data_IF_753838529229
#
_entry.id   IF_753838529229
#
_cell.length_a   1.000
_cell.length_b   1.000
_cell.length_c   1.000
_cell.angle_alpha   90.00
_cell.angle_beta   90.00
_cell.angle_gamma   90.00
#
_symmetry.space_group_name_H-M   'P 1'
#
loop_
_entity.id
_entity.type
_entity.pdbx_description
1 polymer ?
#
# COMPACT_ATOMS: atom_id res chain seq x y z
N UNK A 1 5.34 9.93 35.99
CA UNK A 1 3.89 9.75 34.97
C UNK A 1 4.19 10.49 34.01
N UNK A 2 4.73 9.27 32.96
CA UNK A 2 5.67 9.27 31.78
C UNK A 2 4.19 9.75 31.25
N UNK A 3 3.73 10.98 30.63
CA UNK A 3 2.66 11.14 29.62
C UNK A 3 3.51 10.43 28.29
N UNK A 4 2.29 9.13 28.41
CA UNK A 4 2.94 8.29 27.17
C UNK A 4 2.25 9.14 25.99
N UNK A 5 3.25 9.81 25.20
CA UNK A 5 3.41 10.40 23.64
C UNK A 5 1.93 9.54 23.12
N UNK A 6 0.50 10.66 23.22
CA UNK A 6 -0.33 9.81 22.40
C UNK A 6 0.07 9.73 20.92
N UNK A 7 -0.07 8.48 20.26
CA UNK A 7 -0.11 8.34 18.84
C UNK A 7 -0.16 9.14 17.89
N UNK A 8 -0.11 10.11 17.23
CA UNK A 8 -0.44 11.39 16.66
C UNK A 8 -0.25 10.66 14.91
N UNK A 9 0.44 10.34 14.09
CA UNK A 9 0.27 9.41 13.29
C UNK A 9 1.09 8.23 12.79
N UNK A 10 0.90 7.51 11.71
CA UNK A 10 0.83 6.02 11.63
C UNK A 10 1.36 6.13 10.11
N UNK A 11 2.71 5.22 9.71
CA UNK A 11 3.12 5.56 7.73
C UNK A 11 2.95 3.40 8.11
N UNK A 12 2.11 2.74 7.61
CA UNK A 12 1.78 1.52 7.30
C UNK A 12 2.41 1.20 5.97
N UNK A 13 3.24 0.09 5.56
CA UNK A 13 3.32 -0.22 4.69
C UNK A 13 2.20 -1.09 4.00
N UNK A 14 2.18 -1.26 2.70
CA UNK A 14 0.86 -1.49 1.98
C UNK A 14 1.18 -3.45 2.81
N UNK A 15 1.89 -3.67 2.15
CA UNK A 15 1.95 -5.37 2.85
C UNK A 15 1.34 -5.55 4.19
N UNK A 16 1.48 -4.76 5.22
CA UNK A 16 0.95 -5.06 6.64
C UNK A 16 -0.57 -5.31 6.24
N UNK A 17 -1.32 -4.38 5.24
CA UNK A 17 -2.67 -4.21 4.75
C UNK A 17 -3.03 -5.58 3.75
N UNK A 18 -2.08 -5.99 2.84
CA UNK A 18 -2.28 -6.72 1.86
C UNK A 18 -1.04 -7.24 0.95
N UNK A 19 -0.01 -8.08 0.40
CA UNK A 19 0.94 -8.10 -0.16
C UNK A 19 0.37 -8.45 -1.51
N UNK A 20 1.14 -6.93 -2.24
CA UNK A 20 0.78 -6.93 -3.70
C UNK A 20 1.72 -7.66 -4.46
N UNK A 21 2.95 -8.67 -3.78
CA UNK A 21 4.23 -8.96 -4.32
C UNK A 21 3.97 -9.97 -5.58
N UNK A 22 2.80 -10.92 -5.62
CA UNK A 22 2.24 -11.84 -5.83
C UNK A 22 1.52 -11.34 -7.61
N UNK A 23 0.99 -10.47 -7.08
CA UNK A 23 0.08 -9.84 -8.07
C UNK A 23 1.25 -9.25 -9.21
N UNK A 24 1.59 -8.28 -8.72
CA UNK A 24 2.63 -7.52 -9.68
C UNK A 24 3.76 -8.34 -10.33
N UNK A 25 4.49 -9.76 -9.87
CA UNK A 25 5.02 -10.65 -10.15
C UNK A 25 4.08 -11.43 -11.43
N UNK A 26 3.28 -11.87 -11.63
CA UNK A 26 1.89 -12.47 -12.48
C UNK A 26 1.54 -11.60 -13.46
N UNK A 27 2.00 -10.18 -13.53
CA UNK A 27 1.02 -9.13 -14.42
C UNK A 27 2.75 -8.95 -15.07
N UNK A 28 3.87 -8.81 -14.21
CA UNK A 28 5.13 -8.72 -15.38
C UNK A 28 5.34 -10.04 -16.24
N UNK A 29 5.11 -11.29 -15.51
CA UNK A 29 5.11 -12.39 -16.47
C UNK A 29 3.90 -12.20 -17.63
N UNK A 30 2.83 -11.37 -17.50
CA UNK A 30 2.10 -12.13 -18.40
C UNK A 30 2.36 -10.77 -19.65
N UNK A 31 2.95 -9.74 -19.27
CA UNK A 31 3.07 -8.69 -20.08
C UNK A 31 4.24 -9.29 -20.82
N UNK A 32 5.19 -9.80 -20.09
CA UNK A 32 6.43 -10.18 -20.83
C UNK A 32 6.03 -11.01 -21.95
N UNK A 33 4.84 -12.05 -21.69
CA UNK A 33 4.99 -13.46 -22.22
C UNK A 33 3.80 -12.84 -23.76
N UNK A 34 2.72 -11.39 -23.14
CA UNK A 34 2.13 -11.20 -24.42
C UNK A 34 3.09 -9.95 -25.50
N UNK A 35 3.26 -8.92 -24.86
CA UNK A 35 3.77 -7.64 -25.52
C UNK A 35 5.24 -8.55 -25.95
N UNK A 36 5.79 -9.06 -25.74
CA UNK A 36 7.31 -9.87 -25.98
C UNK A 36 8.66 -8.42 -25.23
N UNK A 37 8.07 -7.97 -24.54
CA UNK A 37 8.96 -6.68 -23.96
C UNK A 37 9.39 -7.18 -22.89
N UNK A 38 10.88 -6.36 -22.59
CA UNK A 38 11.46 -6.48 -21.82
C UNK A 38 10.95 -5.42 -20.21
N UNK A 39 10.77 -6.35 -19.49
CA UNK A 39 9.90 -6.00 -18.39
C UNK A 39 10.71 -5.26 -17.75
N UNK A 40 12.23 -5.29 -17.22
CA UNK A 40 12.89 -3.89 -16.84
C UNK A 40 13.21 -2.63 -17.46
N UNK A 41 12.00 -2.85 -18.98
CA UNK A 41 12.20 -1.55 -19.89
C UNK A 41 10.78 -1.13 -20.40
N UNK A 42 9.74 -1.10 -19.02
CA UNK A 42 8.23 -1.26 -19.45
C UNK A 42 8.09 0.32 -20.17
N UNK A 43 8.81 1.15 -19.09
CA UNK A 43 8.69 2.77 -19.67
C UNK A 43 8.88 2.95 -21.40
N UNK A 44 9.88 2.09 -21.75
CA UNK A 44 10.47 2.53 -22.91
C UNK A 44 9.46 1.58 -24.33
N UNK A 45 9.38 0.22 -23.79
CA UNK A 45 8.88 -1.13 -25.00
C UNK A 45 7.24 -1.09 -24.48
N UNK A 46 6.85 -0.68 -23.22
CA UNK A 46 5.42 -0.58 -23.35
C UNK A 46 4.92 0.73 -22.57
N UNK A 47 4.67 1.65 -23.17
CA UNK A 47 4.53 2.80 -22.86
C UNK A 47 3.26 3.34 -21.75
N UNK A 48 2.16 2.19 -22.18
CA UNK A 48 0.65 2.40 -22.00
C UNK A 48 0.76 1.15 -20.34
N UNK A 49 1.64 0.85 -20.25
CA UNK A 49 1.73 -0.33 -19.23
C UNK A 49 1.32 -0.04 -17.49
N UNK A 50 0.78 1.05 -17.54
CA UNK A 50 0.19 1.54 -16.32
C UNK A 50 -0.88 1.40 -15.85
N UNK A 51 -2.00 2.03 -17.42
CA UNK A 51 -3.09 1.39 -17.17
C UNK A 51 -3.44 0.10 -17.58
N UNK A 52 -2.50 -0.64 -18.38
CA UNK A 52 -2.90 -1.93 -18.14
C UNK A 52 -2.60 -3.38 -17.22
N UNK A 53 -1.51 -2.55 -16.48
CA UNK A 53 -1.63 -2.87 -14.54
C UNK A 53 -2.57 -2.14 -14.16
N UNK A 54 -3.58 -1.33 -13.74
CA UNK A 54 -4.47 -0.95 -13.34
C UNK A 54 -5.83 -1.91 -13.47
N UNK A 55 -5.73 -2.24 -14.91
CA UNK A 55 -6.52 -2.82 -15.81
C UNK A 55 -6.89 -4.22 -14.93
N UNK A 56 -5.46 -4.68 -15.47
CA UNK A 56 -5.27 -6.20 -14.64
C UNK A 56 -5.59 -6.74 -13.27
N UNK A 57 -5.12 -5.27 -12.50
CA UNK A 57 -4.73 -6.07 -11.03
C UNK A 57 -6.69 -5.62 -10.25
N UNK A 58 -7.25 -4.76 -11.04
CA UNK A 58 -8.81 -4.58 -11.01
C UNK A 58 -9.21 -6.03 -10.96
N UNK A 59 -9.63 -6.71 -12.83
CA UNK A 59 -9.70 -7.96 -12.78
C UNK A 59 -9.40 -8.84 -11.63
N UNK A 60 -7.98 -8.82 -11.34
CA UNK A 60 -7.38 -10.15 -10.41
C UNK A 60 -6.96 -9.84 -8.71
N UNK A 61 -7.10 -8.68 -8.52
CA UNK A 61 -7.38 -8.33 -6.63
C UNK A 61 -8.15 -9.26 -5.80
N UNK A 62 -9.24 -9.40 -6.26
CA UNK A 62 -9.54 -10.62 -5.58
C UNK A 62 -9.38 -11.78 -5.26
N UNK A 63 -8.23 -12.70 -6.15
CA UNK A 63 -7.78 -13.24 -6.22
C UNK A 63 -6.14 -13.47 -5.34
N UNK A 64 -5.35 -12.71 -4.89
CA UNK A 64 -4.52 -12.20 -4.78
C UNK A 64 -4.60 -11.16 -2.51
N UNK A 65 -5.76 -10.86 -2.46
CA UNK A 65 -5.99 -9.38 -1.65
C UNK A 65 -7.17 -10.42 -0.92
N UNK A 66 -6.63 -10.13 0.26
CA UNK A 66 -8.26 -10.40 1.06
C UNK A 66 -8.67 -9.55 1.97
N UNK A 67 -9.71 -8.78 1.95
CA UNK A 67 -10.40 -8.06 3.55
C UNK A 67 -9.85 -8.66 4.96
N UNK A 68 -9.36 -8.16 5.72
CA UNK A 68 -8.73 -8.55 6.96
C UNK A 68 -10.04 -7.70 7.82
N UNK A 69 -11.02 -8.85 8.68
CA UNK A 69 -11.94 -8.07 10.15
C UNK A 69 -10.71 -7.11 10.99
N UNK A 70 -9.82 -7.89 11.57
CA UNK A 70 -8.99 -6.92 12.74
C UNK A 70 -8.21 -5.94 11.91
N UNK A 71 -7.13 -5.77 11.16
CA UNK A 71 -6.84 -5.24 10.00
C UNK A 71 -7.97 -4.34 9.77
N UNK A 72 -8.94 -4.06 9.28
CA UNK A 72 -10.02 -3.07 9.27
C UNK A 72 -10.66 -2.44 10.70
N UNK A 73 -10.24 -3.50 11.46
CA UNK A 73 -10.81 -2.84 13.05
C UNK A 73 -9.81 -1.57 13.50
N UNK A 74 -8.38 -2.50 13.73
CA UNK A 74 -7.24 -1.92 13.78
C UNK A 74 -7.41 -0.01 12.73
N UNK A 75 -7.68 -0.16 12.00
CA UNK A 75 -7.68 1.27 11.18
C UNK A 75 -8.84 1.72 11.34
N UNK A 76 -9.67 1.40 12.09
CA UNK A 76 -10.95 2.39 12.35
C UNK A 76 -10.75 2.74 13.59
N UNK A 77 -10.16 1.96 14.77
CA UNK A 77 -9.37 3.02 16.09
C UNK A 77 -8.48 3.50 15.82
N UNK A 78 -7.70 3.52 15.08
CA UNK A 78 -6.74 4.65 14.82
C UNK A 78 -7.02 6.04 14.23
N UNK A 79 -8.18 5.97 13.10
CA UNK A 79 -9.10 6.56 13.02
C UNK A 79 -9.82 7.62 13.68
N UNK A 80 -10.19 6.75 14.48
CA UNK A 80 -11.17 7.17 15.50
C UNK A 80 -11.02 8.44 16.74
N UNK A 81 -9.29 7.69 16.97
CA UNK A 81 -8.13 8.50 17.82
C UNK A 81 -7.95 9.42 17.26
N UNK A 82 -8.18 9.93 16.23
CA UNK A 82 -7.68 10.94 15.38
C UNK A 82 -6.39 11.18 14.97
N UNK A 83 -5.29 9.55 14.78
CA UNK A 83 -4.42 9.28 14.47
C UNK A 83 -4.34 9.43 12.57
N UNK A 84 -3.49 10.29 12.16
CA UNK A 84 -3.17 10.17 10.80
C UNK A 84 -2.81 9.00 10.46
N UNK A 85 -3.50 8.49 9.31
CA UNK A 85 -2.90 7.00 8.25
C UNK A 85 -1.96 7.51 7.02
N UNK A 86 -1.18 6.88 7.21
CA UNK A 86 -0.47 7.13 5.66
C UNK A 86 -0.50 5.55 5.45
N UNK A 87 -0.10 5.32 3.60
CA UNK A 87 0.72 3.79 3.36
C UNK A 87 2.05 4.29 2.89
N UNK A 88 2.61 3.72 2.55
CA UNK A 88 3.84 3.36 1.99
C UNK A 88 3.91 2.03 1.20
N UNK A 89 4.50 2.19 -0.35
CA UNK A 89 5.38 0.80 -1.05
C UNK A 89 6.04 1.17 -1.99
N UNK A 90 6.67 0.01 -2.42
CA UNK A 90 7.52 0.44 -3.65
C UNK A 90 6.79 -0.29 -4.74
N UNK A 91 5.60 -0.84 -4.68
CA UNK A 91 4.82 -0.91 -5.66
C UNK A 91 4.07 0.29 -6.64
N UNK A 92 4.07 0.12 -8.14
CA UNK A 92 3.75 1.20 -8.75
C UNK A 92 2.80 1.70 -8.01
N UNK A 93 2.06 3.08 -8.22
CA UNK A 93 0.89 3.76 -7.43
C UNK A 93 -0.48 3.25 -8.19
N UNK A 94 -0.74 2.81 -9.43
CA UNK A 94 -1.70 2.16 -10.16
C UNK A 94 -2.42 0.96 -9.04
N UNK A 95 -1.15 0.05 -8.97
CA UNK A 95 -1.14 -1.42 -8.08
C UNK A 95 -1.75 -1.18 -6.56
N UNK A 96 -0.87 -0.24 -6.01
CA UNK A 96 -0.61 0.24 -4.66
C UNK A 96 -2.80 0.83 -3.93
N UNK A 97 -2.72 2.03 -5.27
CA UNK A 97 -4.58 2.22 -5.31
C UNK A 97 -5.43 1.08 -5.62
N UNK A 98 -5.43 0.36 -6.39
CA UNK A 98 -5.98 -0.84 -6.37
C UNK A 98 -6.14 -1.35 -5.22
N UNK A 99 -5.22 -2.06 -4.73
CA UNK A 99 -5.29 -2.89 -3.65
C UNK A 99 -5.88 -2.49 -2.40
N UNK A 100 -5.22 -0.71 -2.47
CA UNK A 100 -6.22 -0.20 -1.10
C UNK A 100 -7.68 0.09 -1.10
N UNK A 101 -8.50 0.40 -2.69
CA UNK A 101 -9.38 0.00 -2.57
C UNK A 101 -10.34 -1.20 -2.63
N UNK A 102 -9.72 -2.28 -3.11
CA UNK A 102 -10.40 -3.58 -2.63
C UNK A 102 -9.87 -3.88 -1.30
N UNK A 103 -8.83 -3.64 -0.43
CA UNK A 103 -8.78 -4.06 0.71
C UNK A 103 -9.45 -3.08 1.46
N UNK A 104 -10.21 -1.89 0.95
CA UNK A 104 -11.50 -1.11 1.84
C UNK A 104 -10.68 -0.07 2.57
N UNK A 105 -9.74 -0.03 2.55
CA UNK A 105 -8.75 1.14 2.86
C UNK A 105 -8.36 2.26 2.72
N UNK A 106 -8.43 2.65 1.23
CA UNK A 106 -8.30 3.83 0.94
C UNK A 106 -9.19 4.94 1.62
N UNK A 107 -10.32 4.84 2.10
CA UNK A 107 -11.15 6.33 2.26
C UNK A 107 -10.72 6.45 4.56
N UNK A 108 -9.82 5.20 4.38
CA UNK A 108 -8.83 5.83 5.73
C UNK A 108 -7.60 6.30 5.67
N UNK A 109 -6.85 6.35 4.90
CA UNK A 109 -5.66 6.74 4.54
C UNK A 109 -5.60 8.21 4.24
N UNK A 110 -4.78 9.23 4.83
CA UNK A 110 -4.64 10.75 4.33
C UNK A 110 -3.44 10.79 3.21
N UNK A 111 -2.36 9.72 3.25
CA UNK A 111 -1.80 9.81 1.80
C UNK A 111 -1.24 8.70 1.51
N UNK A 112 -0.94 8.13 0.30
CA UNK A 112 -0.23 7.56 -0.23
C UNK A 112 0.61 7.64 -0.83
N UNK A 113 2.20 6.71 -0.50
CA UNK A 113 3.35 7.48 -1.09
C UNK A 113 3.60 5.98 -1.76
N UNK A 114 4.87 6.02 -3.05
CA UNK A 114 5.11 5.03 -3.74
C UNK A 114 6.00 4.91 -4.52
N UNK A 115 6.81 3.81 -5.01
CA UNK A 115 8.38 3.58 -5.49
C UNK A 115 8.97 4.03 -4.73
N UNK A 116 10.48 4.17 -5.15
CA UNK A 116 11.33 4.53 -4.24
C UNK A 116 11.26 5.69 -3.22
N UNK A 117 11.93 5.36 -2.14
CA UNK A 117 11.68 6.61 -0.79
C UNK A 117 10.60 6.85 -0.45
N UNK A 118 9.31 6.41 -1.03
CA UNK A 118 8.22 6.66 -0.49
C UNK A 118 7.85 6.45 0.83
N UNK A 119 8.27 5.68 1.81
CA UNK A 119 8.49 6.28 3.20
C UNK A 119 8.66 7.46 3.69
N UNK A 120 10.02 8.05 3.43
CA UNK A 120 10.47 9.30 3.61
C UNK A 120 9.89 10.11 3.23
N UNK A 121 9.20 10.41 1.81
CA UNK A 121 8.43 11.45 1.54
C UNK A 121 6.93 11.27 2.27
N UNK A 122 6.54 9.84 2.84
CA UNK A 122 5.21 9.83 3.58
C UNK A 122 5.81 10.23 4.70
N UNK A 123 7.18 10.32 5.29
CA UNK A 123 7.31 10.63 6.90
C UNK A 123 7.72 12.02 6.77
N UNK A 124 8.02 12.93 5.76
CA UNK A 124 8.14 14.54 5.49
C UNK A 124 6.46 15.26 5.49
N UNK A 125 5.24 14.27 5.13
CA UNK A 125 4.12 14.37 5.13
C UNK A 125 3.58 14.55 7.04
N UNK A 126 3.52 13.39 7.11
CA UNK A 126 2.65 12.50 8.33
C UNK A 126 3.90 13.66 9.96
N UNK A 127 5.01 13.55 9.43
CA UNK A 127 6.35 14.43 10.63
C UNK A 127 6.83 12.99 11.03
N UNK A 128 8.17 13.39 11.39
CA UNK A 128 9.10 12.44 11.77
C UNK A 128 9.09 11.92 12.50
N UNK A 129 8.43 11.77 13.54
CA UNK A 129 7.75 11.01 14.74
C UNK A 129 6.79 9.89 14.39
N UNK A 130 6.05 9.72 13.06
CA UNK A 130 5.33 8.93 12.82
C UNK A 130 5.79 7.49 12.77
N UNK A 131 4.97 6.65 13.52
CA UNK A 131 4.98 5.30 13.86
C UNK A 131 5.30 4.52 12.63
N UNK A 132 6.01 3.76 11.97
CA UNK A 132 6.58 2.96 11.18
C UNK A 132 5.63 1.69 11.52
N UNK A 133 5.18 1.05 10.64
CA UNK A 133 4.31 -0.29 10.63
C UNK A 133 4.58 -1.10 9.43
N UNK A 134 5.49 -2.41 9.51
CA UNK A 134 5.66 -2.79 8.60
C UNK A 134 5.16 -4.45 8.28
N UNK A 135 4.11 -4.98 9.31
CA UNK A 135 3.78 -6.15 9.07
C UNK A 135 2.32 -6.17 9.69
N UNK A 136 1.70 -7.15 9.50
CA UNK A 136 -0.35 -7.13 9.88
C UNK A 136 0.15 -7.30 11.49
N UNK A 137 0.88 -7.69 11.95
CA UNK A 137 1.10 -7.61 13.99
C UNK A 137 1.27 -6.62 14.59
N UNK A 138 2.53 -6.29 13.56
CA UNK A 138 2.75 -4.97 14.24
C UNK A 138 1.65 -4.07 14.43
N UNK A 139 0.58 -3.50 12.89
CA UNK A 139 -0.71 -2.69 13.62
C UNK A 139 -1.59 -3.17 14.72
N UNK A 140 -1.78 -4.04 14.33
CA UNK A 140 -2.58 -4.98 15.63
C UNK A 140 -2.13 -4.80 16.85
N UNK A 141 -0.57 -4.39 17.34
CA UNK A 141 0.08 -4.15 18.71
C UNK A 141 -0.36 -3.20 19.05
N UNK A 142 -0.52 -2.36 17.64
CA UNK A 142 -1.25 -0.39 18.03
C UNK A 142 -2.16 -0.68 18.75
N UNK A 143 -2.21 -0.06 20.33
CA UNK A 143 -3.12 0.51 21.04
C UNK A 143 -3.68 1.70 21.16
#
# INVERSE_FOLDING_TARGET
MDAGTALKAVAIDLAALGDTARLWSDWLADAGRRARVDVESLDDELPNWRRLLERFAEDHAPVYLRRDADTATALRRLQSAGVRIGVFTDAPDELARVALSHLGAARRIEALETGEDALDRLRERLGADARVVRTRSELLDLK
#
